data_IF_075026263624
#
_entry.id   IF_075026263624
#
_cell.length_a   1.000
_cell.length_b   1.000
_cell.length_c   1.000
_cell.angle_alpha   90.00
_cell.angle_beta   90.00
_cell.angle_gamma   90.00
#
_symmetry.space_group_name_H-M   'P 1'
#
loop_
_entity.id
_entity.type
_entity.pdbx_description
1 polymer ?
#
# COMPACT_ATOMS: atom_id res chain seq x y z
N UNK A 1 15.29 11.65 33.72
CA UNK A 1 13.95 11.93 34.63
C UNK A 1 13.49 10.14 34.70
N UNK A 2 13.28 9.89 36.34
CA UNK A 2 12.34 8.69 36.67
C UNK A 2 10.96 8.48 35.93
N UNK A 3 11.11 7.52 34.70
CA UNK A 3 9.43 7.47 34.84
C UNK A 3 8.59 6.71 35.88
N UNK A 4 7.78 7.77 36.27
CA UNK A 4 6.69 7.00 37.36
C UNK A 4 6.14 5.91 36.95
N UNK A 5 5.71 5.02 37.84
CA UNK A 5 4.94 3.39 37.07
C UNK A 5 3.48 4.34 36.76
N UNK A 6 2.57 4.22 35.83
CA UNK A 6 1.45 4.43 35.41
C UNK A 6 0.70 3.47 36.27
N UNK A 7 1.34 2.27 36.87
CA UNK A 7 -0.07 1.50 37.58
C UNK A 7 0.76 0.64 38.66
N UNK A 8 0.40 0.37 39.70
CA UNK A 8 1.07 -0.64 40.45
C UNK A 8 -0.18 -1.85 40.79
N UNK A 9 0.87 -3.22 40.02
CA UNK A 9 -0.01 -4.69 40.20
C UNK A 9 0.75 -5.24 42.10
N UNK A 10 -0.89 -5.77 42.15
CA UNK A 10 -0.90 -6.32 43.45
C UNK A 10 -0.46 -8.04 43.06
N UNK A 11 0.22 -8.66 43.13
CA UNK A 11 -0.93 -9.98 42.55
C UNK A 11 -1.29 -11.01 43.96
N UNK A 12 -2.17 -11.46 43.32
CA UNK A 12 -3.19 -12.51 44.26
C UNK A 12 -2.34 -13.91 43.97
N UNK A 13 -1.93 -14.26 43.21
CA UNK A 13 -1.65 -15.18 42.53
C UNK A 13 -0.23 -16.22 42.98
N UNK A 14 0.48 -17.39 43.62
CA UNK A 14 2.36 -17.25 43.38
C UNK A 14 2.82 -16.74 42.14
N UNK A 15 2.27 -16.91 41.05
CA UNK A 15 2.48 -16.73 39.64
C UNK A 15 3.07 -15.42 38.99
N UNK A 16 2.39 -14.35 39.80
CA UNK A 16 2.16 -12.95 39.37
C UNK A 16 1.20 -13.03 38.42
N UNK A 17 0.61 -14.05 37.36
CA UNK A 17 -0.31 -13.75 37.04
C UNK A 17 -2.41 -13.04 36.70
N UNK A 18 -2.16 -13.31 38.15
CA UNK A 18 -3.98 -12.56 38.56
C UNK A 18 -3.12 -11.88 40.00
N UNK A 19 -3.50 -10.56 39.74
CA UNK A 19 -3.99 -9.63 40.77
C UNK A 19 -4.54 -8.25 40.46
N UNK A 20 -4.67 -7.32 41.33
CA UNK A 20 -4.91 -6.20 41.38
C UNK A 20 -4.23 -5.21 40.89
N UNK A 21 -5.00 -4.34 39.86
CA UNK A 21 -4.08 -3.28 39.23
C UNK A 21 -5.13 -1.59 39.75
N UNK A 22 -3.56 -1.12 40.36
CA UNK A 22 -4.14 0.24 40.75
C UNK A 22 -3.64 1.32 39.72
N UNK A 23 -4.50 2.22 38.90
CA UNK A 23 -4.17 2.62 37.78
C UNK A 23 -4.17 4.09 38.27
N UNK A 24 -3.55 5.51 38.37
CA UNK A 24 -3.57 6.28 39.09
C UNK A 24 -3.95 7.24 38.46
N UNK A 25 -4.44 8.39 38.77
CA UNK A 25 -5.28 8.84 38.36
C UNK A 25 -4.88 9.49 37.55
N UNK A 26 -3.80 10.38 37.37
CA UNK A 26 -2.54 11.07 36.29
C UNK A 26 -2.32 10.57 35.45
N UNK A 27 -2.50 9.10 35.51
CA UNK A 27 -2.43 8.47 33.82
C UNK A 27 -3.51 8.88 32.65
N UNK A 28 -3.09 9.29 31.60
CA UNK A 28 -3.72 9.25 30.35
C UNK A 28 -3.91 8.14 29.67
N UNK A 29 -5.28 7.27 29.75
CA UNK A 29 -5.52 6.66 28.88
C UNK A 29 -6.04 6.42 27.55
N UNK A 30 -5.77 5.94 27.09
CA UNK A 30 -5.85 5.61 25.21
C UNK A 30 -6.16 4.60 24.59
N UNK A 31 -7.74 4.47 23.96
CA UNK A 31 -8.41 3.35 23.55
C UNK A 31 -7.67 3.06 21.96
N UNK A 32 -6.86 2.28 21.97
CA UNK A 32 -6.01 1.66 20.88
C UNK A 32 -7.28 0.49 19.94
N UNK A 33 -8.43 0.25 20.63
CA UNK A 33 -9.00 -0.48 19.99
C UNK A 33 -10.66 -0.16 20.83
N UNK A 34 -11.99 -0.30 20.20
CA UNK A 34 -13.16 -0.31 20.82
C UNK A 34 -13.11 1.66 21.09
N UNK A 35 -12.70 2.54 20.54
CA UNK A 35 -13.18 3.91 20.68
C UNK A 35 -14.81 4.34 20.75
N UNK A 36 -15.62 3.27 19.79
CA UNK A 36 -16.80 3.22 19.15
C UNK A 36 -17.54 2.62 20.39
N UNK A 37 -17.36 1.61 20.97
CA UNK A 37 -18.25 0.98 22.05
C UNK A 37 -17.58 1.67 23.18
N UNK A 38 -16.23 2.29 24.00
CA UNK A 38 -16.45 3.93 24.74
C UNK A 38 -16.98 4.49 24.78
N UNK A 39 -17.03 5.63 23.76
CA UNK A 39 -17.90 6.18 23.53
C UNK A 39 -19.72 6.14 23.55
N UNK A 40 -19.74 4.85 23.31
CA UNK A 40 -21.06 4.49 23.24
C UNK A 40 -21.28 4.03 25.07
N UNK A 41 -20.58 3.67 26.04
CA UNK A 41 -20.73 3.29 27.04
C UNK A 41 -20.86 4.70 27.91
N UNK A 42 -19.50 5.49 27.47
CA UNK A 42 -19.69 6.75 27.68
C UNK A 42 -21.15 7.41 28.02
N UNK A 43 -21.76 7.63 26.43
CA UNK A 43 -23.15 8.73 26.44
C UNK A 43 -24.79 7.76 26.89
N UNK A 44 -24.15 5.99 26.81
CA UNK A 44 -25.04 5.54 27.96
C UNK A 44 -25.24 6.08 29.45
N UNK A 45 -23.86 6.03 29.80
CA UNK A 45 -23.78 6.35 31.19
C UNK A 45 -24.24 7.94 31.90
N UNK A 46 -23.87 9.02 30.61
CA UNK A 46 -24.92 10.44 30.85
C UNK A 46 -25.65 10.13 30.78
N UNK A 47 -26.57 9.54 29.81
CA UNK A 47 -27.87 9.28 29.68
C UNK A 47 -28.75 8.75 30.95
N UNK A 48 -28.25 7.56 31.41
CA UNK A 48 -28.66 6.78 32.81
C UNK A 48 -28.23 8.19 33.92
N UNK A 49 -26.90 8.92 33.97
CA UNK A 49 -27.05 9.84 35.00
C UNK A 49 -28.10 11.35 35.15
N UNK A 50 -28.10 11.53 33.53
CA UNK A 50 -28.93 12.73 33.27
C UNK A 50 -29.96 12.54 32.66
N UNK A 51 -30.71 11.32 32.64
CA UNK A 51 -32.01 11.23 31.39
C UNK A 51 -32.14 11.51 30.00
N UNK A 52 -30.86 12.73 29.75
CA UNK A 52 -30.81 13.10 28.42
C UNK A 52 -29.33 12.89 27.84
N UNK A 53 -29.37 12.32 26.67
CA UNK A 53 -28.04 12.68 25.65
C UNK A 53 -28.12 13.56 24.50
N UNK A 54 -27.21 14.26 24.61
CA UNK A 54 -27.15 15.82 23.47
C UNK A 54 -26.34 14.66 22.05
N UNK A 55 -27.49 14.84 20.94
CA UNK A 55 -26.73 14.47 19.68
C UNK A 55 -26.18 15.48 18.49
N UNK A 56 -24.87 14.73 18.43
CA UNK A 56 -24.25 15.74 17.36
C UNK A 56 -24.34 15.52 15.85
N UNK A 57 -23.90 16.46 15.14
CA UNK A 57 -23.75 16.09 13.78
C UNK A 57 -22.41 15.67 13.09
N UNK A 58 -21.90 15.20 11.85
CA UNK A 58 -20.59 14.65 11.64
C UNK A 58 -19.66 16.68 11.93
N UNK A 59 -19.74 16.76 12.09
CA UNK A 59 -19.09 18.23 11.61
C UNK A 59 -19.14 18.84 13.42
N UNK A 60 -19.31 17.70 14.26
CA UNK A 60 -19.31 18.03 15.55
C UNK A 60 -20.43 18.83 16.78
N UNK A 61 -20.92 19.62 15.44
CA UNK A 61 -22.05 20.60 15.98
C UNK A 61 -23.10 19.96 16.44
N UNK A 62 -24.51 20.53 17.75
CA UNK A 62 -25.03 19.96 18.40
C UNK A 62 -26.13 19.80 17.76
N UNK A 63 -27.03 19.18 17.52
CA UNK A 63 -28.53 18.74 17.31
C UNK A 63 -29.30 19.31 18.20
N UNK A 64 -30.38 20.10 18.20
CA UNK A 64 -30.78 20.54 19.05
C UNK A 64 -32.02 19.50 19.50
N UNK A 65 -31.77 18.20 19.31
CA UNK A 65 -32.54 17.50 19.98
C UNK A 65 -31.50 16.12 20.43
N UNK A 66 -32.29 16.03 21.87
CA UNK A 66 -31.42 15.10 22.75
C UNK A 66 -32.14 13.79 22.81
N UNK A 67 -31.49 12.90 23.05
CA UNK A 67 -32.56 11.35 22.81
C UNK A 67 -32.64 11.23 24.71
N UNK A 68 -33.63 11.17 25.34
CA UNK A 68 -33.93 10.65 26.30
C UNK A 68 -34.79 9.12 26.85
N UNK A 69 -34.33 9.21 28.21
CA UNK A 69 -34.74 7.59 28.80
C UNK A 69 -36.68 6.90 28.29
N UNK A 70 -37.05 8.23 28.08
CA UNK A 70 -38.50 8.34 27.65
C UNK A 70 -38.59 7.53 25.35
N UNK A 71 -37.79 8.16 25.38
CA UNK A 71 -37.48 7.86 23.89
C UNK A 71 -37.13 6.90 24.17
N UNK A 72 -36.06 5.99 24.75
CA UNK A 72 -35.87 4.56 24.69
C UNK A 72 -37.22 3.57 24.89
N UNK A 73 -38.01 4.14 25.58
CA UNK A 73 -39.14 3.31 26.38
C UNK A 73 -40.13 3.08 25.75
N UNK A 74 -40.24 4.19 24.62
CA UNK A 74 -41.13 4.17 23.65
C UNK A 74 -40.85 3.63 22.12
N UNK A 75 -39.73 3.82 21.94
CA UNK A 75 -38.84 3.39 20.76
C UNK A 75 -38.57 1.86 20.55
N UNK A 76 -38.01 1.91 21.27
CA UNK A 76 -37.08 0.36 21.69
C UNK A 76 -37.44 -0.43 22.87
N UNK A 77 -38.74 -0.20 23.54
CA UNK A 77 -39.49 -1.07 24.68
C UNK A 77 -37.57 -0.97 25.51
N UNK A 78 -37.51 -0.44 26.06
CA UNK A 78 -36.59 -0.36 27.21
C UNK A 78 -36.77 0.03 28.16
N UNK A 79 -37.13 -0.34 29.69
CA UNK A 79 -37.42 -0.22 30.49
C UNK A 79 -36.39 0.44 31.07
N UNK A 80 -37.15 1.46 32.02
CA UNK A 80 -35.83 2.30 33.04
C UNK A 80 -34.77 1.19 34.08
N UNK A 81 -35.82 0.71 34.43
CA UNK A 81 -35.12 -0.09 35.68
C UNK A 81 -33.69 -1.01 34.70
N UNK A 82 -34.09 -1.60 33.93
CA UNK A 82 -32.91 -1.86 32.69
C UNK A 82 -31.76 -1.00 32.89
N UNK A 83 -31.66 -0.04 32.58
CA UNK A 83 -30.70 0.92 32.39
C UNK A 83 -29.71 1.21 33.61
N UNK A 84 -30.52 1.14 34.42
CA UNK A 84 -29.89 1.52 35.98
C UNK A 84 -28.82 -0.16 35.89
N UNK A 85 -29.64 -0.93 35.51
CA UNK A 85 -28.97 -2.54 35.65
C UNK A 85 -28.10 -2.78 34.94
N UNK A 86 -27.84 -1.77 33.79
CA UNK A 86 -26.24 -2.04 32.63
C UNK A 86 -25.57 -0.92 33.50
N UNK A 87 -25.38 0.09 34.41
CA UNK A 87 -24.66 0.60 35.12
C UNK A 87 -23.67 -0.08 35.88
N UNK A 88 -24.40 -1.43 36.54
CA UNK A 88 -23.80 -2.50 37.18
C UNK A 88 -22.88 -3.66 36.61
N UNK A 89 -22.91 -3.37 34.98
CA UNK A 89 -22.32 -4.70 34.24
C UNK A 89 -20.94 -4.33 34.21
N UNK A 90 -20.19 -5.70 34.12
CA UNK A 90 -19.04 -5.69 34.09
C UNK A 90 -18.08 -5.82 32.82
N UNK A 91 -17.46 -4.74 32.29
CA UNK A 91 -16.77 -5.31 30.84
C UNK A 91 -15.16 -5.46 31.26
N UNK A 92 -14.47 -6.60 30.03
CA UNK A 92 -13.09 -6.80 30.40
C UNK A 92 -12.53 -5.74 29.35
N UNK A 93 -11.71 -5.10 29.98
CA UNK A 93 -10.86 -4.18 28.97
C UNK A 93 -9.08 -4.72 29.41
N UNK A 94 -8.46 -4.87 28.10
CA UNK A 94 -7.17 -5.32 28.59
C UNK A 94 -6.45 -3.89 28.17
N UNK A 95 -5.67 -3.67 29.25
CA UNK A 95 -4.67 -2.71 29.39
C UNK A 95 -3.23 -3.05 28.74
N UNK A 96 -2.23 -1.78 28.09
CA UNK A 96 -1.24 -1.85 27.46
C UNK A 96 -0.41 -1.05 27.70
N UNK A 97 0.62 -1.24 28.61
CA UNK A 97 1.76 -0.06 28.89
C UNK A 97 2.07 0.75 27.63
N UNK A 98 2.11 1.99 27.81
CA UNK A 98 2.55 2.78 26.36
C UNK A 98 4.21 2.70 26.43
N UNK A 99 4.68 2.72 27.34
CA UNK A 99 6.42 2.52 27.52
C UNK A 99 6.58 1.59 28.73
N UNK A 100 7.70 0.40 28.50
CA UNK A 100 7.97 -0.85 29.49
C UNK A 100 9.48 -0.37 29.91
N UNK A 101 9.71 -0.79 31.10
CA UNK A 101 11.19 -0.42 31.96
C UNK A 101 12.50 -1.57 31.02
N UNK A 102 12.94 0.03 30.36
CA UNK A 102 14.24 0.14 29.42
C UNK A 102 13.84 0.02 27.93
N UNK A 103 13.04 -0.03 27.58
CA UNK A 103 12.10 0.47 26.45
C UNK A 103 12.36 2.47 25.71
N UNK A 104 13.04 2.25 25.05
CA UNK A 104 12.65 3.82 24.27
C UNK A 104 11.62 4.13 24.16
N UNK A 105 11.57 5.53 23.99
CA UNK A 105 10.86 6.00 23.29
C UNK A 105 9.88 5.32 21.70
N UNK A 106 10.93 5.20 20.76
CA UNK A 106 10.81 4.90 19.68
C UNK A 106 10.40 3.55 19.82
N UNK A 107 10.91 2.26 20.35
CA UNK A 107 10.70 0.98 20.36
C UNK A 107 9.11 0.98 21.09
N UNK A 108 8.72 1.83 22.00
CA UNK A 108 7.46 1.73 22.77
C UNK A 108 6.49 2.50 21.58
N UNK A 109 6.46 3.28 20.76
CA UNK A 109 5.59 3.68 19.45
C UNK A 109 5.70 2.79 18.44
N UNK A 110 6.28 1.84 18.35
CA UNK A 110 6.41 0.77 17.18
C UNK A 110 5.94 -0.03 18.02
N UNK A 111 6.22 -0.87 18.95
CA UNK A 111 5.27 -1.89 19.77
C UNK A 111 3.29 -1.71 19.75
N UNK A 112 3.59 -0.37 20.41
CA UNK A 112 1.86 0.13 20.58
C UNK A 112 1.54 0.02 18.87
N UNK A 113 1.97 1.07 18.24
CA UNK A 113 1.64 0.76 16.49
C UNK A 113 1.50 -0.70 16.13
N UNK A 114 2.37 -1.84 16.55
CA UNK A 114 2.16 -3.23 16.23
C UNK A 114 1.00 -4.30 16.29
N UNK A 115 0.59 -3.74 18.24
CA UNK A 115 -0.53 -4.05 18.70
C UNK A 115 -1.46 -3.35 18.08
N UNK A 116 -1.47 -2.26 17.62
CA UNK A 116 -2.60 -1.63 17.09
C UNK A 116 -3.11 -2.13 15.78
N UNK A 117 -1.96 -2.68 14.64
CA UNK A 117 -2.28 -3.08 13.35
C UNK A 117 -2.96 -4.50 13.86
N UNK A 118 -2.09 -4.98 14.78
CA UNK A 118 -2.71 -6.57 14.49
C UNK A 118 -3.78 -7.30 15.11
N UNK A 119 -4.40 -6.33 16.42
CA UNK A 119 -5.86 -6.13 16.70
C UNK A 119 -6.67 -5.62 15.98
N UNK A 120 -6.43 -4.40 14.93
CA UNK A 120 -7.90 -3.96 14.04
C UNK A 120 -7.54 -5.12 12.79
N UNK A 121 -6.18 -6.04 12.25
CA UNK A 121 -6.50 -6.60 11.31
C UNK A 121 -7.37 -7.90 11.52
N UNK A 122 -7.61 -8.04 12.83
CA UNK A 122 -8.37 -9.15 12.93
C UNK A 122 -10.00 -8.62 13.16
N UNK A 123 -10.19 -7.68 13.67
CA UNK A 123 -11.34 -6.59 13.95
C UNK A 123 -12.16 -6.05 11.96
N UNK A 124 -11.26 -5.50 11.49
CA UNK A 124 -12.34 -4.97 10.84
C UNK A 124 -11.06 -4.54 9.75
N UNK A 125 -10.75 -5.29 8.47
CA UNK A 125 -10.13 -5.30 7.55
C UNK A 125 -9.48 -3.59 7.38
N UNK A 126 -8.34 -2.84 7.90
CA UNK A 126 -7.35 -1.88 7.47
C UNK A 126 -7.51 -2.15 5.61
N UNK A 127 -7.55 -0.91 5.47
CA UNK A 127 -7.42 -1.02 3.32
C UNK A 127 -6.01 -1.01 3.48
N UNK A 128 -5.54 -1.64 2.47
CA UNK A 128 -4.04 -2.01 2.40
C UNK A 128 -3.00 -0.94 2.24
N UNK A 129 -3.11 0.15 2.05
CA UNK A 129 -2.54 1.40 2.26
C UNK A 129 -2.58 1.79 4.05
N UNK A 130 -3.56 1.71 4.30
CA UNK A 130 -3.58 1.91 5.53
C UNK A 130 -2.08 0.90 6.85
N UNK A 131 -2.80 -0.07 5.92
CA UNK A 131 -1.99 -1.44 6.49
C UNK A 131 0.15 -0.80 6.22
N UNK A 132 0.04 -0.54 4.76
CA UNK A 132 1.67 -0.33 4.19
C UNK A 132 1.93 1.00 5.45
N UNK A 133 1.45 2.10 5.89
CA UNK A 133 1.46 2.94 6.97
C UNK A 133 1.89 2.74 8.34
N UNK A 134 1.18 1.52 8.82
CA UNK A 134 0.92 1.28 10.29
C UNK A 134 1.82 0.30 10.40
N UNK A 135 2.37 -0.90 9.34
CA UNK A 135 2.88 -1.63 9.33
C UNK A 135 4.64 -2.17 9.93
N UNK A 136 4.78 -1.96 11.07
CA UNK A 136 6.03 -2.05 11.73
C UNK A 136 6.86 -3.25 11.80
N UNK A 137 6.22 -4.53 11.12
CA UNK A 137 6.74 -5.71 11.54
C UNK A 137 7.30 -5.86 9.92
N UNK A 138 6.60 -5.45 8.73
CA UNK A 138 7.16 -5.88 7.34
C UNK A 138 8.25 -4.93 7.08
N UNK A 139 9.29 -5.75 6.38
CA UNK A 139 10.39 -5.15 6.31
C UNK A 139 9.97 -4.17 4.84
N UNK A 140 9.24 -4.62 3.93
CA UNK A 140 9.05 -4.02 2.72
C UNK A 140 8.61 -2.62 2.64
N UNK A 141 7.19 -2.93 4.03
CA UNK A 141 6.63 -1.43 4.43
C UNK A 141 7.38 -0.70 4.80
N UNK A 142 8.48 -0.98 5.47
CA UNK A 142 9.55 -0.06 6.38
C UNK A 142 10.32 0.62 5.23
N UNK A 143 10.39 -0.07 4.41
CA UNK A 143 11.49 0.61 3.26
C UNK A 143 11.02 1.67 2.14
N UNK A 144 9.28 1.07 1.89
CA UNK A 144 8.76 2.05 0.77
C UNK A 144 8.31 2.55 1.82
N UNK A 145 8.03 2.96 3.02
CA UNK A 145 7.90 4.68 3.49
C UNK A 145 9.37 5.19 3.76
N UNK A 146 10.44 4.68 4.01
CA UNK A 146 11.29 5.43 4.24
C UNK A 146 11.80 5.97 2.71
N UNK A 147 11.30 5.51 1.44
CA UNK A 147 11.90 5.82 0.10
C UNK A 147 11.01 6.97 -0.03
N UNK A 148 9.60 7.03 0.21
CA UNK A 148 8.75 7.70 0.09
C UNK A 148 8.31 9.32 0.70
N UNK A 149 9.20 9.24 1.77
CA UNK A 149 9.62 10.17 1.98
C UNK A 149 11.32 11.37 2.11
N UNK A 150 11.97 9.79 1.59
CA UNK A 150 13.46 10.66 1.77
C UNK A 150 13.60 11.15 0.40
N UNK A 151 13.76 9.87 -0.52
CA UNK A 151 14.18 10.28 -2.02
C UNK A 151 13.42 11.36 -2.73
N UNK A 152 14.50 12.05 -3.36
CA UNK A 152 14.26 13.27 -4.28
C UNK A 152 12.97 13.32 -5.00
N UNK A 153 13.02 12.04 -6.12
CA UNK A 153 11.44 11.60 -7.21
C UNK A 153 10.25 11.82 -5.80
N UNK A 154 10.54 11.94 -4.84
CA UNK A 154 9.25 11.06 -4.11
C UNK A 154 8.97 11.87 -3.06
N UNK A 155 9.66 12.48 -2.31
CA UNK A 155 9.49 13.11 -0.93
C UNK A 155 8.50 14.78 -1.05
N UNK A 156 8.16 14.89 -0.18
CA UNK A 156 7.03 16.09 -0.22
C UNK A 156 7.96 17.34 -0.10
N UNK A 157 8.15 17.78 -1.47
CA UNK A 157 8.10 19.46 -1.57
C UNK A 157 7.65 20.51 -1.03
N UNK A 158 8.22 21.60 -0.63
CA UNK A 158 7.34 23.25 -0.59
C UNK A 158 7.19 23.47 -2.21
N UNK A 159 5.92 24.03 -2.44
CA UNK A 159 5.81 24.38 -3.66
C UNK A 159 5.51 23.20 -4.82
N UNK A 160 5.57 22.21 -4.73
CA UNK A 160 5.65 20.54 -5.25
C UNK A 160 4.46 19.76 -4.60
N UNK A 161 3.22 19.52 -6.18
CA UNK A 161 2.42 18.38 -5.59
C UNK A 161 3.00 17.11 -4.82
N UNK A 162 2.32 17.08 -4.10
CA UNK A 162 2.39 15.21 -3.51
C UNK A 162 2.76 14.59 -4.87
N UNK A 163 3.96 14.03 -4.57
CA UNK A 163 4.04 12.88 -5.54
C UNK A 163 3.75 11.21 -4.74
N UNK A 164 3.25 10.72 -3.60
CA UNK A 164 2.71 10.11 -3.30
C UNK A 164 1.52 9.78 -2.63
N UNK A 165 0.16 8.97 -2.91
CA UNK A 165 -0.69 8.88 -2.18
C UNK A 165 -0.52 7.76 -1.11
N UNK A 166 -0.94 7.92 -0.17
CA UNK A 166 -0.91 7.10 1.61
C UNK A 166 -2.15 6.16 1.23
N UNK A 167 -3.50 7.17 0.76
CA UNK A 167 -3.97 6.03 1.58
C UNK A 167 -5.29 5.64 0.38
N UNK A 168 -4.92 5.88 -0.78
CA UNK A 168 -5.28 4.92 -2.44
C UNK A 168 -4.33 4.34 -2.75
N UNK A 169 -4.95 2.68 -3.26
CA UNK A 169 -4.22 2.02 -4.09
C UNK A 169 -4.15 1.93 -5.51
N UNK A 170 -4.73 3.06 -5.70
CA UNK A 170 -4.84 3.23 -6.99
C UNK A 170 -4.71 5.06 -7.73
N UNK A 171 -3.96 5.45 -8.63
CA UNK A 171 -4.01 6.60 -9.05
C UNK A 171 -4.83 7.29 -10.00
N UNK A 172 -5.63 8.07 -9.98
CA UNK A 172 -6.33 8.81 -10.73
C UNK A 172 -6.08 9.53 -11.82
N UNK A 173 -6.70 9.44 -13.46
CA UNK A 173 -5.95 9.98 -14.32
C UNK A 173 -5.43 11.69 -14.37
N UNK A 174 -6.28 11.95 -13.60
CA UNK A 174 -6.00 13.64 -13.13
C UNK A 174 -4.55 13.60 -11.99
N UNK A 175 -4.78 12.77 -11.55
CA UNK A 175 -3.81 12.96 -10.33
C UNK A 175 -2.43 13.85 -10.37
N UNK A 176 -1.69 14.41 -9.38
CA UNK A 176 -0.49 14.40 -9.82
C UNK A 176 0.37 13.87 -9.41
N UNK A 177 -0.19 12.64 -7.86
CA UNK A 177 0.87 11.94 -7.52
C UNK A 177 1.79 10.81 -8.66
N UNK A 178 2.72 10.54 -8.55
CA UNK A 178 3.17 9.01 -9.36
C UNK A 178 3.00 8.20 -9.17
N UNK A 179 2.73 7.69 -7.82
CA UNK A 179 2.23 6.31 -7.21
C UNK A 179 1.51 6.29 -6.26
N UNK A 180 1.51 5.35 -5.50
CA UNK A 180 1.02 5.07 -4.09
C UNK A 180 2.02 4.39 -3.26
N UNK A 181 1.78 4.28 -2.18
CA UNK A 181 2.21 3.70 -0.77
C UNK A 181 2.32 2.49 -1.08
N UNK A 182 0.61 1.71 -1.34
CA UNK A 182 0.77 0.47 -1.64
C UNK A 182 1.61 -0.08 -2.82
N UNK A 183 1.56 0.72 -3.61
CA UNK A 183 2.24 0.34 -4.89
C UNK A 183 4.07 0.16 -4.45
N UNK A 184 4.25 1.36 -3.76
CA UNK A 184 5.86 1.22 -3.61
C UNK A 184 6.21 -0.17 -2.58
N UNK A 185 5.25 -0.34 -1.85
CA UNK A 185 5.09 -1.84 -1.08
C UNK A 185 5.33 -3.20 -1.73
N UNK A 186 4.84 -2.87 -2.94
CA UNK A 186 4.69 -4.20 -4.02
C UNK A 186 5.86 -3.85 -4.81
N UNK A 187 6.25 -2.92 -5.51
CA UNK A 187 7.31 -2.75 -6.18
C UNK A 187 8.88 -3.05 -5.14
N UNK A 188 8.84 -2.78 -3.71
CA UNK A 188 9.82 -2.74 -3.06
C UNK A 188 9.97 -4.62 -2.70
N UNK A 189 9.23 -5.07 -2.48
CA UNK A 189 8.68 -6.54 -2.57
C UNK A 189 9.10 -7.75 -3.39
N UNK A 190 8.71 -6.73 -4.58
CA UNK A 190 9.04 -7.73 -5.80
C UNK A 190 10.48 -7.23 -6.04
N UNK A 191 11.19 -6.51 -6.06
CA UNK A 191 12.44 -6.26 -6.39
C UNK A 191 13.43 -7.05 -5.16
N UNK A 192 13.12 -6.22 -3.91
CA UNK A 192 13.87 -6.90 -2.41
C UNK A 192 13.75 -8.00 -2.16
N UNK A 193 12.70 -9.26 -2.72
CA UNK A 193 12.12 -10.08 -2.28
C UNK A 193 12.87 -11.84 -2.92
N UNK A 194 13.59 -11.05 -3.94
CA UNK A 194 15.02 -12.08 -4.04
C UNK A 194 15.87 -11.54 -3.18
N UNK A 195 16.37 -10.79 -2.45
CA UNK A 195 17.69 -10.24 -1.40
C UNK A 195 16.85 -10.96 -0.33
N UNK A 196 16.05 -10.50 0.18
CA UNK A 196 15.25 -10.93 1.41
C UNK A 196 14.09 -11.97 1.16
N UNK A 197 14.19 -12.87 1.18
CA UNK A 197 13.07 -13.96 0.89
C UNK A 197 12.33 -14.02 2.57
N UNK A 198 12.77 -14.32 3.21
CA UNK A 198 12.62 -14.59 4.43
C UNK A 198 11.61 -13.13 5.01
N UNK A 199 11.92 -11.89 4.48
CA UNK A 199 10.55 -10.58 4.77
C UNK A 199 9.34 -10.40 4.12
N UNK A 200 9.12 -11.67 2.90
CA UNK A 200 7.59 -12.43 2.71
C UNK A 200 6.85 -12.63 3.65
N UNK A 201 5.43 -12.47 3.36
CA UNK A 201 4.72 -12.70 4.58
C UNK A 201 4.19 -14.74 4.94
N UNK A 202 4.70 -15.18 5.84
CA UNK A 202 4.40 -16.95 5.74
C UNK A 202 3.05 -16.78 5.27
N UNK A 203 2.59 -17.96 4.17
CA UNK A 203 1.87 -18.67 3.86
C UNK A 203 0.41 -19.28 4.74
N UNK A 204 1.06 -19.18 6.02
CA UNK A 204 0.24 -19.86 6.99
C UNK A 204 -0.50 -18.82 7.84
N UNK A 205 -2.13 -18.83 7.43
CA UNK A 205 -2.91 -17.50 8.23
C UNK A 205 -2.45 -17.81 9.53
N UNK A 206 -2.17 -16.12 10.59
CA UNK A 206 -1.81 -16.43 11.98
C UNK A 206 -0.31 -16.26 12.00
N UNK A 207 0.79 -15.92 11.28
CA UNK A 207 1.87 -15.64 11.79
C UNK A 207 2.00 -14.42 11.21
N UNK A 208 2.79 -13.76 12.21
CA UNK A 208 2.69 -12.07 12.40
C UNK A 208 4.30 -12.47 11.67
N UNK A 209 4.73 -11.42 10.35
CA UNK A 209 6.27 -11.45 9.88
C UNK A 209 7.22 -10.68 10.88
N UNK A 210 8.11 -11.61 11.44
CA UNK A 210 8.64 -10.66 12.15
C UNK A 210 9.76 -9.27 11.70
N UNK A 211 9.44 -7.90 12.39
CA UNK A 211 10.15 -7.25 12.06
C UNK A 211 11.89 -7.64 11.88
N UNK A 212 12.49 -7.43 10.63
CA UNK A 212 13.88 -7.56 10.07
C UNK A 212 14.65 -6.50 11.23
N UNK A 213 15.90 -7.38 11.10
CA UNK A 213 17.38 -6.19 11.85
C UNK A 213 17.46 -4.64 11.31
N UNK A 214 17.75 -4.32 11.95
CA UNK A 214 17.76 -2.81 11.77
C UNK A 214 19.14 -2.77 10.33
N UNK A 215 19.88 -3.57 10.58
CA UNK A 215 21.03 -3.81 9.80
C UNK A 215 20.72 -3.99 8.30
N UNK A 216 19.79 -4.91 8.03
CA UNK A 216 19.30 -5.64 7.04
C UNK A 216 17.90 -4.58 6.13
N UNK A 217 17.55 -3.37 7.51
CA UNK A 217 16.63 -2.66 6.63
C UNK A 217 17.37 -1.87 6.75
N UNK A 218 18.60 -1.32 6.61
CA UNK A 218 19.18 -0.03 5.76
C UNK A 218 19.32 -0.53 5.02
N UNK A 219 20.74 -1.87 4.59
CA UNK A 219 20.47 -2.74 3.42
C UNK A 219 19.24 -2.58 2.45
N UNK A 220 18.18 -2.78 2.70
CA UNK A 220 17.38 -2.80 1.90
C UNK A 220 16.86 -1.51 1.00
N UNK A 221 17.04 -0.07 2.33
CA UNK A 221 16.63 1.09 2.01
C UNK A 221 17.48 1.75 0.98
N UNK A 222 19.19 1.52 1.31
CA UNK A 222 19.85 1.48 0.12
C UNK A 222 20.19 0.82 -1.24
N UNK A 223 19.81 -0.54 -1.34
CA UNK A 223 19.52 -1.14 -2.11
C UNK A 223 18.17 -0.84 -3.51
N UNK A 224 17.15 -0.34 -2.14
CA UNK A 224 15.92 0.52 -3.03
C UNK A 224 16.08 1.80 -3.26
N UNK A 225 16.86 2.32 -2.65
CA UNK A 225 17.29 3.95 -2.87
C UNK A 225 18.08 4.10 -4.38
N UNK A 226 18.71 3.03 -4.52
CA UNK A 226 20.02 2.75 -5.67
C UNK A 226 19.30 2.87 -6.54
N UNK A 227 18.05 1.67 -6.58
CA UNK A 227 17.13 1.53 -7.64
C UNK A 227 15.90 2.70 -8.60
N UNK A 228 15.68 3.58 -7.74
CA UNK A 228 15.12 4.89 -7.32
C UNK A 228 15.86 5.80 -7.70
N UNK A 229 17.33 6.04 -7.53
CA UNK A 229 18.26 6.95 -8.04
C UNK A 229 18.31 6.55 -9.87
N UNK A 230 18.42 5.49 -10.26
CA UNK A 230 18.28 4.71 -11.90
C UNK A 230 16.84 5.61 -11.97
N UNK A 231 16.13 5.04 -11.77
CA UNK A 231 14.62 5.63 -11.94
C UNK A 231 14.56 6.45 -12.36
N UNK A 232 14.94 7.67 -11.59
CA UNK A 232 14.61 9.02 -12.11
C UNK A 232 15.66 9.55 -12.75
N UNK A 233 16.71 8.66 -13.51
CA UNK A 233 16.99 9.26 -14.48
C UNK A 233 16.92 8.98 -15.74
N UNK A 234 15.66 7.96 -16.27
CA UNK A 234 14.75 7.89 -16.87
C UNK A 234 14.13 8.88 -17.99
N UNK A 235 14.12 9.12 -19.09
CA UNK A 235 13.46 10.61 -20.02
C UNK A 235 12.20 10.59 -19.25
N UNK A 236 11.14 9.98 -19.18
CA UNK A 236 10.06 10.53 -18.45
C UNK A 236 9.52 10.88 -17.29
N UNK A 237 10.75 10.12 -16.60
CA UNK A 237 10.63 10.98 -14.96
C UNK A 237 11.39 12.40 -15.10
N UNK A 238 12.25 12.50 -15.96
CA UNK A 238 13.42 14.08 -16.28
C UNK A 238 12.24 14.91 -16.67
N UNK A 239 11.68 14.39 -17.36
CA UNK A 239 10.58 15.64 -18.32
C UNK A 239 9.65 16.10 -16.94
N UNK A 240 8.69 15.07 -16.01
CA UNK A 240 8.23 15.78 -14.84
C UNK A 240 9.00 16.62 -13.84
N UNK A 241 10.27 16.05 -13.72
CA UNK A 241 11.05 16.82 -13.03
C UNK A 241 11.41 18.40 -13.33
N UNK A 242 11.31 18.54 -14.80
CA UNK A 242 11.42 19.83 -15.62
C UNK A 242 9.89 20.12 -15.92
N UNK A 243 9.26 19.87 -15.45
CA UNK A 243 7.39 20.84 -15.01
C UNK A 243 6.55 20.17 -15.92
N UNK A 244 6.77 18.73 -17.17
CA UNK A 244 5.84 17.83 -17.30
C UNK A 244 4.75 17.31 -16.33
N UNK A 245 3.49 17.50 -16.32
CA UNK A 245 2.60 17.27 -15.24
C UNK A 245 2.12 16.26 -15.45
N UNK A 246 2.08 15.16 -14.44
CA UNK A 246 2.02 13.22 -14.13
C UNK A 246 0.68 12.88 -14.84
N UNK A 247 -0.59 13.88 -14.55
CA UNK A 247 -1.28 13.57 -15.85
C UNK A 247 -1.31 13.20 -17.26
N UNK A 248 -0.41 14.30 -17.54
CA UNK A 248 -0.63 14.71 -19.10
C UNK A 248 0.78 13.09 -19.53
N UNK A 249 1.11 12.01 -18.74
CA UNK A 249 2.46 11.26 -18.81
C UNK A 249 1.32 10.43 -18.70
N UNK A 250 0.03 10.43 -17.93
CA UNK A 250 -0.66 9.02 -17.21
C UNK A 250 -1.90 8.45 -18.27
N UNK A 251 -2.91 9.77 -18.52
CA UNK A 251 -3.63 9.73 -19.08
C UNK A 251 -3.40 9.00 -20.55
N UNK A 252 -4.60 8.49 -21.02
CA UNK A 252 -4.85 7.53 -22.23
C UNK A 252 -4.83 9.03 -23.25
N UNK A 253 -4.54 8.54 -24.37
CA UNK A 253 -4.87 9.42 -26.13
C UNK A 253 -6.43 10.19 -25.93
N UNK A 254 -7.18 9.44 -25.78
CA UNK A 254 -8.78 9.43 -25.94
C UNK A 254 -9.20 10.13 -25.09
N UNK A 255 -8.69 10.16 -23.59
CA UNK A 255 -8.90 11.11 -22.20
C UNK A 255 -9.35 11.74 -22.59
N UNK A 256 -9.66 13.27 -22.01
CA UNK A 256 -10.08 14.85 -22.01
C UNK A 256 -8.87 15.39 -21.64
N UNK A 257 -8.29 16.01 -22.79
CA UNK A 257 -6.88 16.58 -22.92
C UNK A 257 -5.70 15.89 -23.23
N UNK A 258 -6.05 14.59 -23.57
CA UNK A 258 -5.52 13.54 -24.23
C UNK A 258 -3.93 13.55 -23.12
N UNK A 259 -3.12 12.23 -23.92
CA UNK A 259 -1.81 12.00 -22.62
C UNK A 259 -1.10 10.95 -23.54
N UNK A 260 -0.01 10.77 -22.93
CA UNK A 260 0.93 9.51 -23.15
C UNK A 260 0.71 8.32 -23.09
N UNK A 261 -0.31 8.08 -22.61
CA UNK A 261 -0.48 6.80 -21.88
C UNK A 261 0.33 6.07 -21.54
N UNK A 262 1.62 6.60 -20.53
CA UNK A 262 2.96 6.08 -20.35
C UNK A 262 2.81 4.97 -19.30
N UNK A 263 3.65 4.23 -19.11
CA UNK A 263 2.99 3.00 -18.29
C UNK A 263 3.94 3.13 -16.91
N UNK A 264 4.85 4.07 -17.08
CA UNK A 264 5.35 4.56 -15.59
C UNK A 264 4.97 5.27 -14.71
N UNK A 265 3.69 5.76 -15.14
CA UNK A 265 2.92 7.04 -14.20
C UNK A 265 1.74 6.02 -13.81
N UNK A 266 1.35 4.83 -14.07
CA UNK A 266 0.51 3.73 -13.60
C UNK A 266 1.13 2.72 -12.68
N UNK A 267 0.82 2.84 -11.34
CA UNK A 267 0.89 1.50 -10.49
C UNK A 267 1.14 0.18 -10.60
N UNK A 268 0.43 -0.22 -11.51
CA UNK A 268 0.60 -1.83 -12.34
C UNK A 268 1.94 -1.72 -13.70
N UNK A 269 1.93 -0.51 -13.77
CA UNK A 269 3.33 -0.57 -14.80
C UNK A 269 4.70 -0.58 -14.18
N UNK A 270 4.66 0.49 -12.79
CA UNK A 270 5.60 0.49 -12.01
C UNK A 270 5.93 -0.82 -11.49
N UNK A 271 5.00 -1.61 -10.95
CA UNK A 271 5.03 -3.12 -10.21
C UNK A 271 5.68 -3.70 -11.47
N UNK A 272 5.50 -4.00 -12.42
CA UNK A 272 6.03 -4.58 -13.68
C UNK A 272 7.11 -4.49 -14.03
N UNK A 273 7.59 -3.13 -14.06
CA UNK A 273 8.90 -2.94 -14.13
C UNK A 273 9.90 -3.44 -12.97
N UNK A 274 9.34 -3.04 -11.68
CA UNK A 274 10.32 -3.55 -10.64
C UNK A 274 10.44 -5.34 -10.69
N UNK A 275 9.50 -5.37 -10.48
CA UNK A 275 9.50 -6.81 -10.77
C UNK A 275 10.35 -7.97 -11.82
N UNK A 276 10.13 -7.16 -12.82
CA UNK A 276 11.77 -7.42 -14.12
C UNK A 276 13.09 -7.06 -13.93
N UNK A 277 13.10 -5.81 -13.56
CA UNK A 277 14.17 -5.49 -12.62
C UNK A 277 14.99 -6.25 -11.48
N UNK A 278 13.92 -7.05 -10.58
CA UNK A 278 14.62 -7.72 -9.62
C UNK A 278 14.96 -8.86 -10.33
N UNK A 279 14.78 -9.37 -11.31
CA UNK A 279 14.41 -10.47 -12.05
C UNK A 279 15.99 -10.29 -12.80
N UNK A 280 15.82 -9.58 -13.53
CA UNK A 280 17.56 -8.99 -13.89
C UNK A 280 18.57 -9.03 -13.32
N UNK A 281 18.36 -8.30 -11.86
CA UNK A 281 19.50 -8.01 -10.84
C UNK A 281 19.87 -9.49 -10.51
N UNK A 282 19.03 -9.84 -10.07
CA UNK A 282 19.08 -10.93 -8.46
C UNK A 282 19.35 -12.74 -9.44
N UNK A 283 18.43 -12.81 -10.48
CA UNK A 283 18.71 -14.18 -11.27
C UNK A 283 19.41 -13.81 -12.45
N UNK A 284 19.59 -12.57 -13.29
CA UNK A 284 20.33 -13.04 -14.08
C UNK A 284 21.71 -11.85 -14.57
N UNK A 285 22.18 -11.74 -13.15
CA UNK A 285 23.37 -10.92 -12.97
C UNK A 285 23.70 -9.49 -13.65
N UNK A 286 22.35 -8.92 -14.19
CA UNK A 286 23.02 -7.76 -14.66
C UNK A 286 22.80 -6.69 -13.59
N UNK A 287 23.63 -5.59 -13.78
CA UNK A 287 24.01 -4.32 -13.22
C UNK A 287 22.43 -3.29 -13.19
N UNK A 288 22.46 -2.92 -12.35
CA UNK A 288 21.29 -1.97 -12.71
C UNK A 288 21.95 -0.36 -13.95
N UNK A 289 22.99 0.06 -13.75
CA UNK A 289 23.62 0.81 -14.69
C UNK A 289 23.27 0.03 -16.00
N UNK A 290 23.70 -1.14 -16.74
CA UNK A 290 23.56 -1.98 -18.15
C UNK A 290 22.36 -1.95 -17.93
N UNK A 291 21.36 -1.97 -16.79
CA UNK A 291 19.94 -1.94 -17.33
C UNK A 291 19.16 -0.92 -18.18
N UNK A 292 19.91 -0.01 -17.28
CA UNK A 292 19.00 1.49 -16.96
C UNK A 292 19.71 3.00 -18.09
N UNK A 293 20.70 1.99 -18.76
CA UNK A 293 21.11 2.22 -20.41
C UNK A 293 19.93 1.81 -21.32
N UNK A 294 20.07 0.94 -21.15
CA UNK A 294 18.81 0.49 -22.31
C UNK A 294 17.71 0.42 -22.10
N UNK A 295 17.20 0.89 -20.90
CA UNK A 295 15.60 1.06 -20.55
C UNK A 295 15.17 2.56 -20.93
N UNK A 296 16.57 3.80 -20.57
CA UNK A 296 16.93 5.14 -20.97
C UNK A 296 16.45 4.96 -22.65
N UNK A 297 17.04 4.44 -23.60
CA UNK A 297 17.00 4.24 -24.78
C UNK A 297 15.61 4.22 -25.22
N UNK A 298 15.27 2.82 -24.10
CA UNK A 298 13.44 2.65 -24.79
C UNK A 298 13.15 3.58 -24.55
N UNK A 299 12.65 3.81 -23.12
CA UNK A 299 11.68 5.49 -22.90
C UNK A 299 11.96 6.29 -23.91
N UNK A 300 13.33 6.56 -24.32
CA UNK A 300 13.83 7.69 -24.98
C UNK A 300 12.81 8.13 -26.31
N UNK A 301 12.87 6.53 -26.82
CA UNK A 301 11.99 6.37 -27.72
C UNK A 301 10.50 5.91 -27.63
N UNK A 302 9.83 6.40 -26.82
CA UNK A 302 8.57 6.24 -26.37
C UNK A 302 7.87 5.32 -25.78
N UNK A 303 9.18 3.73 -25.75
CA UNK A 303 8.89 2.61 -25.71
C UNK A 303 7.76 2.12 -24.14
N UNK A 304 7.71 2.99 -23.35
CA UNK A 304 6.78 2.98 -22.15
C UNK A 304 5.57 3.68 -22.38
N UNK A 305 5.45 4.41 -23.45
CA UNK A 305 4.33 4.96 -23.90
C UNK A 305 3.13 4.51 -24.62
N UNK A 306 2.10 5.43 -25.28
CA UNK A 306 1.19 4.50 -25.77
C UNK A 306 0.22 3.21 -25.63
N UNK A 307 0.06 3.07 -23.94
CA UNK A 307 -0.44 1.64 -23.69
C UNK A 307 -1.76 1.22 -24.49
N UNK A 308 -2.44 2.29 -24.97
CA UNK A 308 -3.67 2.53 -25.18
C UNK A 308 -4.02 2.53 -27.07
N UNK A 309 -2.65 2.40 -27.80
CA UNK A 309 -2.60 2.56 -28.95
C UNK A 309 -1.60 0.97 -29.43
N UNK A 310 -2.43 0.49 -30.21
CA UNK A 310 -2.25 -1.04 -30.96
C UNK A 310 -0.67 -1.10 -31.13
N UNK A 311 0.22 -0.17 -31.48
CA UNK A 311 1.20 -0.22 -31.91
C UNK A 311 2.60 -0.43 -30.60
N UNK A 312 1.74 -0.30 -29.76
CA UNK A 312 2.76 -0.38 -28.14
C UNK A 312 2.52 -1.90 -27.73
N UNK A 313 3.79 -1.90 -27.43
CA UNK A 313 3.93 -3.04 -26.69
C UNK A 313 2.70 -3.61 -25.81
N UNK A 314 2.31 -2.76 -24.88
CA UNK A 314 1.81 -2.83 -24.02
C UNK A 314 -0.03 -3.10 -23.90
N UNK A 315 -0.34 -2.98 -24.98
CA UNK A 315 -1.78 -2.73 -25.87
C UNK A 315 -2.11 -4.76 -25.39
N UNK A 316 -3.74 -4.52 -24.91
CA UNK A 316 -3.69 -6.09 -24.53
C UNK A 316 -3.44 -6.76 -23.33
N UNK A 317 -1.95 -6.24 -22.87
CA UNK A 317 -1.37 -6.57 -21.84
C UNK A 317 -1.62 -5.87 -20.47
N UNK A 318 -1.74 -4.78 -20.37
CA UNK A 318 -1.53 -3.60 -19.20
C UNK A 318 -2.85 -2.95 -19.42
N UNK A 319 -2.96 -2.78 -20.83
CA UNK A 319 -4.47 -2.42 -21.30
C UNK A 319 -5.27 -2.89 -21.96
N UNK A 320 -6.42 -2.71 -21.41
CA UNK A 320 -8.16 -3.51 -22.58
C UNK A 320 -8.69 -2.99 -23.10
N UNK A 321 -8.71 -3.28 -24.21
CA UNK A 321 -9.51 -2.54 -25.59
C UNK A 321 -10.69 -2.46 -25.44
N UNK A 322 -11.00 -3.43 -24.77
CA UNK A 322 -12.97 -3.97 -24.92
C UNK A 322 -13.41 -2.74 -23.86
N UNK A 323 -12.50 -2.66 -22.88
CA UNK A 323 -13.37 -1.75 -21.53
C UNK A 323 -12.33 -0.56 -21.32
N UNK A 324 -11.34 0.02 -22.21
CA UNK A 324 -10.80 0.82 -22.20
C UNK A 324 -9.92 1.65 -21.23
N UNK A 325 -9.37 0.34 -20.43
CA UNK A 325 -8.75 0.77 -18.95
C UNK A 325 -8.03 0.18 -18.98
N UNK A 326 -6.76 0.32 -17.39
CA UNK A 326 -5.91 -0.59 -17.15
C UNK A 326 -7.27 -2.02 -16.86
N UNK A 327 -5.53 -3.23 -17.02
CA UNK A 327 -5.41 -3.75 -17.02
C UNK A 327 -4.45 -4.84 -15.74
N UNK A 328 -4.89 -4.99 -14.56
CA UNK A 328 -3.84 -5.54 -14.02
C UNK A 328 -3.36 -7.11 -13.84
N UNK A 329 -4.16 -8.23 -14.49
CA UNK A 329 -3.97 -9.06 -14.80
C UNK A 329 -2.63 -9.66 -15.62
N UNK A 330 -2.90 -8.42 -16.18
CA UNK A 330 -1.25 -8.86 -17.46
C UNK A 330 0.14 -8.32 -16.88
N UNK A 331 0.14 -7.91 -15.62
CA UNK A 331 1.27 -7.64 -14.87
C UNK A 331 2.37 -8.17 -15.04
N UNK A 332 2.40 -9.87 -15.08
CA UNK A 332 3.16 -10.59 -14.41
C UNK A 332 4.15 -10.91 -16.14
N UNK A 333 3.04 -11.10 -16.96
CA UNK A 333 3.63 -10.77 -18.60
C UNK A 333 4.67 -9.88 -19.07
N UNK A 334 3.56 -8.78 -18.72
CA UNK A 334 4.56 -7.95 -19.09
C UNK A 334 6.25 -7.65 -18.14
N UNK A 335 6.37 -7.68 -17.05
CA UNK A 335 7.93 -7.98 -15.92
C UNK A 335 8.16 -9.18 -17.28
N UNK A 336 7.61 -10.22 -17.44
CA UNK A 336 8.52 -11.08 -18.54
C UNK A 336 9.01 -10.13 -19.84
N UNK A 337 8.31 -9.75 -20.32
CA UNK A 337 8.39 -8.94 -21.87
C UNK A 337 9.43 -7.91 -21.20
N UNK A 338 9.19 -7.31 -20.60
CA UNK A 338 10.66 -6.58 -19.74
C UNK A 338 11.48 -7.25 -19.32
N UNK A 339 12.00 -8.56 -19.14
CA UNK A 339 13.45 -8.76 -19.37
C UNK A 339 13.68 -9.87 -20.28
N UNK A 340 12.77 -9.91 -21.45
CA UNK A 340 13.19 -10.28 -22.81
C UNK A 340 14.18 -9.26 -23.62
N UNK A 341 13.23 -8.01 -23.35
CA UNK A 341 13.38 -6.60 -24.35
C UNK A 341 14.61 -6.03 -23.96
N UNK A 342 15.46 -6.68 -22.37
CA UNK A 342 16.21 -6.48 -21.86
C UNK A 342 17.55 -7.46 -21.83
N UNK A 343 17.23 -8.56 -21.74
CA UNK A 343 18.26 -9.70 -21.61
C UNK A 343 18.45 -10.73 -23.19
N UNK A 344 16.85 -10.62 -23.81
CA UNK A 344 16.79 -11.81 -24.56
C UNK A 344 16.30 -12.91 -24.28
N UNK A 345 16.63 -13.72 -24.83
CA UNK A 345 16.62 -15.61 -24.12
C UNK A 345 17.14 -16.23 -25.75
N UNK A 346 18.00 -17.19 -25.04
CA UNK A 346 18.35 -18.48 -26.11
C UNK A 346 17.47 -20.08 -25.94
N UNK A 347 16.22 -19.65 -25.07
CA UNK A 347 15.71 -20.64 -24.63
C UNK A 347 14.63 -20.36 -25.71
N UNK A 348 14.67 -21.53 -27.21
CA UNK A 348 13.61 -21.46 -27.68
C UNK A 348 11.89 -21.91 -27.36
N UNK A 349 12.17 -22.86 -26.23
CA UNK A 349 10.48 -22.84 -25.37
C UNK A 349 10.24 -21.63 -24.60
N UNK A 350 10.98 -20.89 -24.09
CA UNK A 350 10.64 -19.72 -23.25
C UNK A 350 10.17 -18.69 -24.15
N UNK A 351 10.82 -18.68 -25.60
CA UNK A 351 10.81 -17.67 -26.40
C UNK A 351 9.39 -17.87 -26.89
N UNK A 352 9.34 -19.35 -27.09
CA UNK A 352 7.86 -19.60 -28.06
C UNK A 352 6.54 -19.59 -26.76
N UNK A 353 6.70 -19.58 -25.82
CA UNK A 353 5.69 -19.73 -24.84
C UNK A 353 5.36 -18.23 -24.52
N UNK A 354 6.40 -16.62 -24.62
CA UNK A 354 6.42 -15.81 -24.16
C UNK A 354 5.47 -15.03 -25.33
N UNK A 355 5.83 -15.27 -26.79
CA UNK A 355 5.33 -15.30 -27.81
C UNK A 355 3.60 -15.83 -27.76
N UNK A 356 3.40 -17.05 -27.43
CA UNK A 356 1.94 -17.32 -27.85
C UNK A 356 1.31 -16.59 -26.20
N UNK A 357 1.77 -16.37 -25.47
CA UNK A 357 0.98 -15.32 -24.45
C UNK A 357 1.04 -14.26 -24.72
N UNK A 358 1.60 -13.07 -25.69
CA UNK A 358 1.46 -11.93 -25.98
C UNK A 358 0.74 -12.16 -27.23
N UNK A 359 0.74 -12.51 -27.81
CA UNK A 359 -0.48 -13.19 -28.75
C UNK A 359 -1.60 -13.26 -28.39
N UNK A 360 -2.04 -14.18 -27.24
CA UNK A 360 -3.26 -14.42 -26.74
C UNK A 360 -3.30 -12.88 -25.93
N UNK A 361 -2.43 -12.27 -25.07
CA UNK A 361 -3.25 -11.10 -24.45
C UNK A 361 -3.56 -9.56 -25.86
N UNK A 362 -3.05 -9.76 -26.76
CA UNK A 362 -3.30 -9.40 -28.10
C UNK A 362 -4.90 -9.90 -28.80
N UNK A 363 -5.50 -10.83 -28.38
CA UNK A 363 -6.56 -11.35 -28.91
C UNK A 363 -7.95 -10.89 -28.39
N UNK A 364 -8.72 -10.38 -29.42
CA UNK A 364 -9.69 -9.51 -29.64
C UNK A 364 -10.61 -10.74 -30.08
N UNK A 365 -11.83 -12.08 -29.84
CA UNK A 365 -12.08 -12.37 -30.53
C UNK A 365 -11.51 -13.88 -30.79
N UNK A 366 -11.03 -13.80 -32.28
CA UNK A 366 -10.65 -14.94 -32.74
C UNK A 366 -9.25 -14.75 -33.56
N UNK A 367 -9.30 -13.24 -33.58
CA UNK A 367 -7.94 -12.34 -34.40
C UNK A 367 -6.91 -11.78 -33.08
N UNK A 368 -5.88 -11.60 -33.45
CA UNK A 368 -4.68 -11.09 -33.00
C UNK A 368 -4.91 -9.41 -33.24
N UNK A 369 -4.33 -8.64 -32.40
CA UNK A 369 -4.24 -7.48 -32.83
C UNK A 369 -2.63 -7.02 -33.59
N UNK A 370 -2.13 -7.11 -34.51
CA UNK A 370 -0.80 -6.44 -34.98
C UNK A 370 -0.09 -5.16 -34.77
N UNK A 371 1.15 -5.29 -34.45
CA UNK A 371 1.45 -4.04 -34.13
C UNK A 371 1.33 -2.81 -34.90
N UNK A 372 0.93 -3.16 -36.16
CA UNK A 372 0.51 -2.22 -37.21
C UNK A 372 -0.92 -1.83 -37.31
N UNK A 373 -1.30 -2.25 -36.27
CA UNK A 373 -3.32 -1.74 -35.92
C UNK A 373 -3.62 -2.78 -36.65
N UNK A 374 -3.38 -3.59 -37.05
CA UNK A 374 -4.04 -4.97 -38.28
C UNK A 374 -4.46 -5.99 -37.17
N UNK A 375 -6.03 -6.72 -37.44
CA UNK A 375 -6.17 -7.91 -36.73
C UNK A 375 -5.37 -8.97 -38.29
N UNK A 376 -4.56 -9.89 -37.42
CA UNK A 376 -3.72 -10.73 -37.67
C UNK A 376 -4.13 -11.81 -37.26
N UNK A 377 -3.17 -13.24 -37.25
CA UNK A 377 -3.52 -14.80 -36.98
C UNK A 377 -2.78 -14.35 -35.82
N UNK A 378 -2.85 -15.33 -34.53
CA UNK A 378 -2.15 -15.40 -33.36
C UNK A 378 -0.77 -15.62 -33.65
N UNK A 379 -0.53 -16.65 -34.51
CA UNK A 379 0.77 -17.18 -34.95
C UNK A 379 1.70 -16.03 -35.77
N UNK A 380 1.18 -14.68 -36.50
CA UNK A 380 1.65 -14.08 -36.89
C UNK A 380 2.00 -12.84 -35.80
N UNK A 381 1.82 -12.42 -34.71
CA UNK A 381 2.01 -11.47 -33.77
C UNK A 381 3.07 -12.18 -33.42
N UNK A 382 4.77 -11.45 -33.57
CA UNK A 382 6.12 -11.76 -33.24
C UNK A 382 6.41 -10.87 -31.49
N UNK A 383 7.88 -11.11 -31.17
CA UNK A 383 7.88 -10.41 -30.10
C UNK A 383 8.80 -9.57 -30.60
N UNK A 384 8.82 -8.30 -29.47
CA UNK A 384 9.87 -7.20 -29.89
C UNK A 384 10.74 -7.62 -30.15
N UNK A 385 12.20 -6.62 -30.79
CA UNK A 385 13.42 -6.72 -30.60
C UNK A 385 13.86 -6.65 -29.13
N UNK A 386 14.42 -7.02 -28.73
CA UNK A 386 16.13 -6.75 -27.90
C UNK A 386 16.08 -5.36 -27.81
N UNK A 387 16.48 -4.88 -27.11
CA UNK A 387 17.03 -3.79 -27.03
C UNK A 387 19.12 -3.48 -27.10
N UNK A 388 19.49 -3.06 -27.92
CA UNK A 388 20.75 -3.31 -28.20
C UNK A 388 21.73 -2.68 -27.38
#
# INVERSE_FOLDING_TARGET
MATKSAADFTPLDANGKVGLLDVSEDVTIFALDGQHRLIGVQGLMELIRTGKLQRYKKDKKPLGAFITVEDLRLKYYIEPAYLQNLAKEKIGIEFISAVVTGESREEARRRVRSIFVHVNLMATPLSKGQLAQLNEDNGFAIVARKIAVSHPLLKDVEDRNPRVNWDSATVAAKSTVLTTLQALQEMCARYLGHRFPHWKPSEKKGLIPMRPEDEELEQGISEFKQLFDHLATLPSYRRVEEGTEAPEMRRFSFEKDGGEGNLLFRPVGQIALTQALGILVFKKDFSLTAIFQKLGQYDANGGFSGMDKPESLWYGILYDPNKKRVLVAGRDLAAKLIVYIVAGTDDDMERAELRRLLALSRTIEDCSMGFDGKFTEPREVGLPPVIN
#
